data_IF_608918293385
#
_entry.id   IF_608918293385
#
_cell.length_a   1.000
_cell.length_b   1.000
_cell.length_c   1.000
_cell.angle_alpha   90.00
_cell.angle_beta   90.00
_cell.angle_gamma   90.00
#
_symmetry.space_group_name_H-M   'P 1'
#
loop_
_entity.id
_entity.type
_entity.pdbx_description
1 polymer ?
#
# COMPACT_ATOMS: atom_id res chain seq x y z
N UNK A 1 -22.34 -17.12 11.23
CA UNK A 1 -21.08 -16.94 11.05
C UNK A 1 -21.55 -17.13 9.28
N UNK A 2 -20.39 -15.89 9.06
CA UNK A 2 -20.20 -15.87 7.83
C UNK A 2 -19.83 -17.12 6.89
N UNK A 3 -20.23 -17.64 5.73
CA UNK A 3 -19.67 -18.67 5.10
C UNK A 3 -18.28 -18.54 4.42
N UNK A 4 -16.77 -18.97 4.86
CA UNK A 4 -15.86 -19.79 4.54
C UNK A 4 -15.46 -19.13 2.64
N UNK A 5 -16.41 -19.43 2.04
CA UNK A 5 -16.92 -19.28 0.61
C UNK A 5 -17.25 -17.66 0.14
N UNK A 6 -17.84 -17.08 0.88
CA UNK A 6 -18.52 -15.73 1.24
C UNK A 6 -17.02 -15.11 1.43
N UNK A 7 -16.45 -14.92 2.24
CA UNK A 7 -14.98 -14.22 2.64
C UNK A 7 -13.97 -14.50 1.18
N UNK A 8 -13.59 -15.81 1.01
CA UNK A 8 -12.66 -15.89 -0.05
C UNK A 8 -13.50 -15.39 -1.64
N UNK A 9 -14.88 -15.35 -1.40
CA UNK A 9 -15.09 -14.21 -2.77
C UNK A 9 -15.08 -12.85 -2.60
N UNK A 10 -15.22 -12.15 -1.69
CA UNK A 10 -15.50 -10.79 -1.35
C UNK A 10 -13.42 -10.81 -1.44
N UNK A 11 -12.82 -11.25 -0.50
CA UNK A 11 -11.58 -11.15 -0.56
C UNK A 11 -11.06 -10.95 -2.22
N UNK A 12 -11.37 -11.75 -2.85
CA UNK A 12 -11.45 -11.95 -4.43
C UNK A 12 -11.47 -10.81 -5.48
N UNK A 13 -12.86 -10.66 -5.02
CA UNK A 13 -13.70 -9.07 -5.63
C UNK A 13 -12.54 -7.90 -5.10
N UNK A 14 -11.98 -7.63 -4.00
CA UNK A 14 -11.15 -6.91 -3.58
C UNK A 14 -10.41 -6.44 -4.70
N UNK A 15 -9.36 -7.50 -4.64
CA UNK A 15 -8.43 -7.32 -5.60
C UNK A 15 -8.48 -6.94 -6.67
N UNK A 16 -9.94 -6.84 -7.52
CA UNK A 16 -10.19 -6.14 -8.43
C UNK A 16 -9.38 -5.10 -8.67
N UNK A 17 -9.54 -4.01 -7.33
CA UNK A 17 -8.88 -2.77 -7.45
C UNK A 17 -7.62 -2.80 -7.70
N UNK A 18 -6.61 -3.98 -7.21
CA UNK A 18 -5.17 -3.45 -7.29
C UNK A 18 -4.85 -3.59 -9.35
N UNK A 19 -6.28 -4.65 -9.87
CA UNK A 19 -5.84 -4.43 -11.47
C UNK A 19 -6.16 -3.66 -12.35
N UNK A 20 -7.05 -2.59 -11.53
CA UNK A 20 -7.48 -1.49 -11.73
C UNK A 20 -5.91 0.11 -12.45
N UNK A 21 -4.57 -0.65 -11.38
CA UNK A 21 -3.76 0.46 -11.40
C UNK A 21 -2.80 -0.29 -12.76
N UNK A 22 -3.04 -1.41 -13.34
CA UNK A 22 -2.58 -1.56 -14.67
C UNK A 22 -3.30 -0.81 -15.57
N UNK A 23 -4.16 -0.32 -15.43
CA UNK A 23 -5.55 0.50 -16.65
C UNK A 23 -4.26 2.17 -16.27
N UNK A 24 -3.95 2.72 -15.08
CA UNK A 24 -4.00 3.73 -15.21
C UNK A 24 -2.50 4.28 -15.27
N UNK A 25 -1.56 3.55 -15.40
CA UNK A 25 0.05 3.72 -15.44
C UNK A 25 -0.09 3.85 -17.08
N UNK A 26 -0.39 3.18 -18.00
CA UNK A 26 -0.07 3.29 -19.28
C UNK A 26 -0.74 4.39 -19.72
N UNK A 27 -2.14 4.65 -19.26
CA UNK A 27 -2.76 6.13 -19.59
C UNK A 27 -1.89 7.38 -19.32
N UNK A 28 -1.08 7.57 -17.88
CA UNK A 28 -0.80 8.40 -17.52
C UNK A 28 0.79 9.01 -18.99
N UNK A 29 1.31 7.95 -19.21
CA UNK A 29 2.59 8.12 -20.19
C UNK A 29 2.19 8.07 -21.46
N UNK A 30 0.56 7.85 -21.69
CA UNK A 30 0.56 8.87 -22.94
C UNK A 30 0.14 10.30 -23.03
N UNK A 31 -0.26 10.57 -21.60
CA UNK A 31 -0.73 12.17 -21.91
C UNK A 31 0.94 13.18 -21.51
N UNK A 32 1.84 12.23 -21.24
CA UNK A 32 2.97 13.23 -20.54
C UNK A 32 4.26 13.07 -21.82
N UNK A 33 4.67 14.10 -21.74
CA UNK A 33 6.26 13.47 -22.96
C UNK A 33 6.91 12.86 -22.32
N UNK A 34 7.62 12.13 -22.83
CA UNK A 34 8.69 10.93 -22.81
C UNK A 34 9.79 11.67 -21.59
N UNK A 35 10.06 12.79 -21.48
CA UNK A 35 11.19 14.13 -20.91
C UNK A 35 10.54 13.22 -19.19
N UNK A 36 9.98 13.60 -19.25
CA UNK A 36 8.73 13.82 -17.54
C UNK A 36 7.63 12.48 -17.60
N UNK A 37 7.87 11.68 -18.32
CA UNK A 37 7.70 10.10 -17.84
C UNK A 37 7.97 9.33 -16.46
N UNK A 38 8.81 9.39 -15.68
CA UNK A 38 9.55 9.34 -14.58
C UNK A 38 8.83 9.74 -13.41
N UNK A 39 9.34 11.34 -13.70
CA UNK A 39 7.96 12.17 -12.96
C UNK A 39 6.31 12.15 -12.79
N UNK A 40 5.89 11.89 -13.69
CA UNK A 40 4.46 11.75 -14.08
C UNK A 40 3.91 10.26 -13.28
N UNK A 41 4.67 9.48 -13.44
CA UNK A 41 4.56 7.75 -13.12
C UNK A 41 5.25 8.11 -11.18
N UNK A 42 5.82 8.74 -10.79
CA UNK A 42 6.41 8.72 -9.77
C UNK A 42 5.33 9.11 -9.18
N UNK A 43 5.35 10.52 -9.14
CA UNK A 43 3.89 11.73 -8.97
C UNK A 43 2.54 10.66 -8.25
N UNK A 44 2.12 9.89 -9.66
CA UNK A 44 0.65 9.31 -9.85
C UNK A 44 0.78 8.17 -8.76
N UNK A 45 1.92 7.62 -8.97
CA UNK A 45 2.26 6.03 -8.52
C UNK A 45 2.12 6.43 -6.66
N UNK A 46 2.97 7.60 -6.44
CA UNK A 46 3.58 8.19 -4.67
C UNK A 46 1.70 8.71 -4.39
N UNK A 47 1.51 9.56 -4.68
CA UNK A 47 0.12 9.80 -4.87
C UNK A 47 -1.05 9.06 -4.39
N UNK A 48 -1.14 8.02 -5.07
CA UNK A 48 -1.60 6.66 -5.30
C UNK A 48 -1.63 5.72 -4.19
N UNK A 49 -0.52 5.61 -3.50
CA UNK A 49 -0.15 4.82 -2.39
C UNK A 49 -0.03 5.59 -1.48
N UNK A 50 -0.22 6.55 -1.12
CA UNK A 50 -1.05 7.45 0.16
C UNK A 50 -1.86 6.95 0.71
N UNK A 51 -2.98 6.71 0.15
CA UNK A 51 -3.95 5.80 0.13
C UNK A 51 -3.80 4.76 1.54
N UNK A 52 -2.42 4.37 0.75
CA UNK A 52 -2.42 2.84 2.10
C UNK A 52 -2.08 3.51 3.25
N UNK A 53 -1.04 4.28 3.66
CA UNK A 53 -1.05 5.57 4.62
C UNK A 53 -2.34 5.87 5.14
N UNK A 54 -2.98 6.89 4.45
CA UNK A 54 -4.35 7.02 4.83
C UNK A 54 -5.23 6.03 5.48
N UNK A 55 -5.60 5.08 5.20
CA UNK A 55 -6.24 3.90 5.65
C UNK A 55 -5.80 3.50 6.92
N UNK A 56 -4.33 3.17 7.02
CA UNK A 56 -3.75 2.94 8.27
C UNK A 56 -4.22 3.50 9.25
N UNK A 57 -3.54 5.14 8.81
CA UNK A 57 -3.85 6.37 10.20
C UNK A 57 -5.48 6.38 10.57
N UNK A 58 -6.42 6.88 9.64
CA UNK A 58 -7.48 7.11 9.76
C UNK A 58 -8.56 5.72 10.13
N UNK A 59 -8.21 4.27 9.91
CA UNK A 59 -8.98 3.63 9.44
C UNK A 59 -9.34 3.03 11.18
N UNK A 60 -8.24 3.17 12.13
CA UNK A 60 -8.40 2.80 13.73
C UNK A 60 -9.18 3.55 14.47
N UNK A 61 -9.47 5.16 13.60
CA UNK A 61 -10.03 6.03 14.56
C UNK A 61 -11.49 6.00 13.95
N UNK A 62 -11.79 5.31 12.76
CA UNK A 62 -13.25 5.00 12.32
C UNK A 62 -14.26 4.11 12.75
N UNK A 63 -13.15 3.52 13.37
CA UNK A 63 -13.31 1.66 14.09
C UNK A 63 -13.70 2.43 15.78
N UNK A 64 -13.20 3.40 16.16
CA UNK A 64 -13.56 3.85 17.39
C UNK A 64 -14.96 4.96 17.28
N UNK A 65 -15.45 4.76 16.59
CA UNK A 65 -16.96 6.48 16.65
C UNK A 65 -17.89 5.40 15.82
N UNK A 66 -18.85 5.72 16.06
CA UNK A 66 -20.37 5.17 15.66
C UNK A 66 -20.53 6.71 14.67
N UNK A 67 -20.13 6.09 13.64
CA UNK A 67 -19.73 7.17 12.37
C UNK A 67 -21.18 7.45 12.21
N UNK A 68 -21.64 8.95 11.95
CA UNK A 68 -22.91 9.81 11.06
C UNK A 68 -24.15 9.08 11.40
N UNK A 69 -24.25 8.42 12.77
CA UNK A 69 -25.65 7.88 12.54
C UNK A 69 -25.89 6.86 11.48
N UNK A 70 -25.40 5.99 10.45
CA UNK A 70 -25.43 5.15 9.98
C UNK A 70 -25.02 3.70 10.80
N UNK A 71 -25.02 3.28 12.07
CA UNK A 71 -25.10 2.42 12.76
C UNK A 71 -26.23 1.28 12.05
N UNK A 72 -26.18 1.07 10.67
CA UNK A 72 -27.33 -0.14 10.06
C UNK A 72 -26.47 -1.32 11.04
N UNK A 73 -25.51 -1.58 11.63
CA UNK A 73 -24.76 -2.71 11.92
C UNK A 73 -24.36 -2.53 13.87
N UNK A 74 -24.81 -3.65 14.50
CA UNK A 74 -24.86 -3.42 15.74
C UNK A 74 -22.93 -3.46 16.26
N UNK A 75 -22.79 -2.66 16.61
CA UNK A 75 -21.45 -2.80 17.00
C UNK A 75 -20.85 -4.24 17.43
N UNK A 76 -19.86 -4.39 17.56
CA UNK A 76 -18.32 -5.52 18.12
C UNK A 76 -17.68 -5.68 19.26
N UNK A 77 -18.17 -6.16 19.99
CA UNK A 77 -17.37 -6.27 21.32
C UNK A 77 -15.84 -6.39 21.11
N UNK A 78 -14.97 -5.76 21.14
CA UNK A 78 -13.61 -5.55 21.51
C UNK A 78 -12.99 -7.18 21.93
N UNK A 79 -12.37 -7.92 21.59
CA UNK A 79 -12.05 -9.51 21.74
C UNK A 79 -10.57 -9.02 22.17
N UNK A 80 -9.71 -8.61 21.52
CA UNK A 80 -8.20 -8.50 21.95
C UNK A 80 -7.89 -6.97 21.59
N UNK A 81 -6.58 -6.59 22.48
CA UNK A 81 -6.22 -5.40 22.74
C UNK A 81 -6.08 -4.62 24.07
N UNK A 82 -6.17 -3.45 23.65
CA UNK A 82 -6.00 -2.11 25.15
C UNK A 82 -7.58 -1.98 25.18
N UNK A 83 -8.28 -2.07 24.82
CA UNK A 83 -9.94 -1.47 24.77
C UNK A 83 -10.59 -3.02 24.66
N UNK A 84 -10.28 -3.97 25.44
CA UNK A 84 -10.77 -5.65 25.35
C UNK A 84 -12.34 -4.94 26.29
N UNK A 85 -13.70 -5.34 25.52
CA UNK A 85 -15.17 -5.36 26.13
C UNK A 85 -15.35 -3.85 25.67
N UNK A 86 -15.06 -3.11 25.11
CA UNK A 86 -15.32 -1.86 24.53
C UNK A 86 -16.08 -2.02 22.90
N UNK A 87 -17.36 -1.30 22.46
CA UNK A 87 -17.94 -0.94 21.74
C UNK A 87 -17.17 -1.16 20.16
N UNK A 88 -17.07 -1.40 19.12
CA UNK A 88 -16.24 -1.39 18.18
C UNK A 88 -16.91 -1.33 17.37
N UNK A 89 -16.57 -0.43 15.72
CA UNK A 89 -17.61 -0.59 14.65
C UNK A 89 -16.63 -0.62 13.70
N UNK A 90 -16.29 -2.21 13.21
CA UNK A 90 -14.89 -2.36 12.15
C UNK A 90 -15.05 -2.35 10.70
N UNK A 91 -16.65 -2.07 10.75
CA UNK A 91 -17.37 -1.95 8.95
C UNK A 91 -17.19 -0.67 9.09
N UNK A 92 -16.71 0.49 9.46
CA UNK A 92 -16.84 1.97 9.65
C UNK A 92 -15.76 2.01 8.54
N UNK A 93 -14.50 1.16 8.97
CA UNK A 93 -13.24 1.54 8.17
C UNK A 93 -13.61 1.30 6.50
N UNK A 94 -14.66 -0.09 6.41
CA UNK A 94 -14.92 0.05 4.76
C UNK A 94 -16.12 1.13 4.56
N UNK A 95 -17.00 0.90 5.57
CA UNK A 95 -17.89 2.24 4.93
C UNK A 95 -17.69 3.84 4.57
N UNK A 96 -16.83 3.83 4.99
CA UNK A 96 -16.07 5.25 4.82
C UNK A 96 -15.44 5.58 3.33
N UNK A 97 -15.22 4.72 3.12
CA UNK A 97 -14.50 4.63 1.48
C UNK A 97 -15.44 4.48 0.09
N UNK A 98 -16.60 3.88 0.42
CA UNK A 98 -17.61 3.08 -0.14
C UNK A 98 -17.98 5.11 -0.66
N UNK A 99 -18.49 5.90 -0.46
CA UNK A 99 -18.76 7.24 -1.29
C UNK A 99 -17.52 7.94 -1.79
N UNK A 100 -16.59 7.43 -1.30
CA UNK A 100 -15.10 7.71 -2.62
C UNK A 100 -15.02 7.58 -3.29
N UNK A 101 -15.44 6.07 -3.45
CA UNK A 101 -14.98 5.22 -4.86
C UNK A 101 -16.11 5.50 -5.78
N UNK A 102 -17.22 5.77 -5.07
CA UNK A 102 -18.52 5.91 -6.06
C UNK A 102 -18.46 7.69 -6.77
N UNK A 103 -18.27 8.57 -6.25
CA UNK A 103 -17.47 9.77 -6.48
C UNK A 103 -16.29 9.94 -7.42
N UNK A 104 -14.92 8.84 -7.05
CA UNK A 104 -14.27 8.64 -8.18
C UNK A 104 -14.68 7.85 -9.43
N UNK A 105 -15.34 7.09 -9.08
CA UNK A 105 -16.28 6.50 -10.64
C UNK A 105 -16.68 7.27 -11.33
N UNK A 106 -17.63 8.64 -10.79
CA UNK A 106 -18.23 9.40 -11.32
C UNK A 106 -17.48 10.20 -12.53
N UNK A 107 -15.96 10.82 -11.61
CA UNK A 107 -15.63 11.82 -12.08
C UNK A 107 -14.66 11.08 -13.10
N UNK A 108 -13.96 9.63 -13.02
CA UNK A 108 -13.44 9.01 -13.86
C UNK A 108 -14.18 8.91 -15.23
N UNK A 109 -15.81 8.57 -15.32
CA UNK A 109 -16.47 8.64 -16.52
C UNK A 109 -16.79 10.03 -16.67
N UNK A 110 -16.72 11.04 -16.06
CA UNK A 110 -16.99 12.25 -16.98
C UNK A 110 -15.79 12.83 -17.48
N UNK A 111 -14.79 12.80 -17.01
CA UNK A 111 -13.82 12.88 -17.10
C UNK A 111 -12.10 12.47 -17.78
N UNK A 112 -12.74 11.30 -17.78
CA UNK A 112 -11.33 10.17 -17.69
C UNK A 112 -11.47 10.55 -19.84
N UNK A 113 -10.50 10.64 -20.49
CA UNK A 113 -10.59 10.75 -22.09
C UNK A 113 -9.92 8.98 -22.17
N UNK A 114 -10.06 8.24 -22.91
CA UNK A 114 -9.83 6.96 -23.86
C UNK A 114 -8.72 7.42 -24.79
N UNK A 115 -7.33 6.73 -24.41
CA UNK A 115 -6.67 6.66 -25.89
C UNK A 115 -6.94 5.45 -26.77
N UNK A 116 -7.94 5.48 -27.63
CA UNK A 116 -7.86 4.74 -28.63
C UNK A 116 -6.97 3.77 -28.82
N UNK A 117 -6.12 2.78 -28.46
CA UNK A 117 -4.59 1.90 -28.45
C UNK A 117 -5.53 0.57 -28.84
N UNK A 118 -5.39 0.44 -30.60
CA UNK A 118 -5.82 -0.56 -31.32
C UNK A 118 -4.76 -1.62 -31.08
N UNK A 119 -4.55 -2.77 -30.27
CA UNK A 119 -3.88 -3.28 -29.55
C UNK A 119 -4.39 -4.94 -29.58
N UNK A 120 -4.28 -6.14 -30.60
CA UNK A 120 -4.68 -7.28 -30.78
C UNK A 120 -3.97 -7.85 -29.67
N UNK A 121 -4.69 -8.74 -29.04
CA UNK A 121 -4.27 -9.97 -27.93
C UNK A 121 -2.78 -10.41 -28.27
N UNK A 122 -2.90 -11.11 -29.67
CA UNK A 122 -1.68 -11.73 -29.68
C UNK A 122 -0.48 -11.13 -29.99
N UNK A 123 -0.49 -9.45 -30.50
CA UNK A 123 0.28 -8.79 -29.77
C UNK A 123 0.86 -7.74 -28.81
N UNK A 124 0.23 -8.01 -28.02
CA UNK A 124 0.16 -8.32 -26.29
C UNK A 124 0.39 -8.80 -25.75
N UNK A 125 0.03 -10.14 -25.92
CA UNK A 125 1.11 -11.85 -25.78
C UNK A 125 2.41 -11.71 -25.81
N UNK A 126 2.81 -11.12 -26.99
CA UNK A 126 4.96 -10.66 -27.32
C UNK A 126 5.36 -10.20 -26.43
N UNK A 127 4.96 -9.40 -25.52
CA UNK A 127 6.00 -8.41 -24.84
C UNK A 127 6.60 -10.19 -24.15
N UNK A 128 6.12 -11.11 -23.82
CA UNK A 128 6.72 -11.96 -22.81
C UNK A 128 8.07 -12.62 -23.91
N UNK A 129 7.66 -12.62 -24.61
CA UNK A 129 8.68 -12.84 -25.78
C UNK A 129 10.04 -12.22 -25.51
N UNK A 130 10.11 -10.70 -24.55
CA UNK A 130 11.50 -9.70 -24.70
C UNK A 130 11.74 -10.17 -23.11
N UNK A 131 13.10 -10.55 -23.51
CA UNK A 131 13.56 -10.57 -21.88
C UNK A 131 13.85 -9.20 -20.97
N UNK A 132 13.54 -9.01 -21.94
CA UNK A 132 13.80 -7.20 -20.54
C UNK A 132 12.21 -7.38 -19.65
N UNK A 133 11.87 -7.68 -20.08
CA UNK A 133 10.42 -8.07 -19.23
C UNK A 133 10.30 -8.56 -18.72
N UNK A 134 11.07 -9.78 -18.56
CA UNK A 134 11.22 -10.57 -17.04
C UNK A 134 12.07 -9.90 -16.36
N UNK A 135 12.84 -9.53 -17.00
CA UNK A 135 13.85 -8.70 -15.79
C UNK A 135 13.01 -7.61 -14.66
N UNK A 136 12.26 -6.46 -15.70
CA UNK A 136 12.04 -5.45 -15.16
C UNK A 136 10.25 -6.18 -14.36
N UNK A 137 9.81 -7.35 -14.62
CA UNK A 137 8.99 -8.07 -13.93
C UNK A 137 9.80 -8.58 -12.43
N UNK A 138 10.81 -8.96 -12.37
CA UNK A 138 11.59 -9.47 -10.88
C UNK A 138 11.74 -8.49 -10.06
N UNK A 139 12.26 -6.98 -11.16
CA UNK A 139 11.93 -5.98 -10.47
C UNK A 139 11.52 -5.18 -9.50
N UNK A 140 10.36 -5.23 -10.32
CA UNK A 140 9.34 -4.79 -10.07
C UNK A 140 8.46 -6.04 -8.81
N UNK A 141 8.33 -7.05 -8.87
CA UNK A 141 7.72 -7.90 -7.80
C UNK A 141 8.91 -7.96 -6.37
N UNK A 142 9.96 -7.51 -6.68
CA UNK A 142 11.01 -7.08 -5.42
C UNK A 142 10.92 -5.77 -5.25
N UNK A 143 10.95 -4.94 -5.98
CA UNK A 143 10.24 -3.50 -5.21
C UNK A 143 9.18 -3.02 -4.82
N UNK A 144 8.35 -2.85 -5.39
CA UNK A 144 6.91 -3.19 -5.22
C UNK A 144 6.24 -3.80 -4.06
N UNK A 145 7.15 -5.19 -4.58
CA UNK A 145 6.44 -6.59 -3.41
C UNK A 145 6.20 -6.22 -2.09
N UNK A 146 7.86 -6.15 -2.14
CA UNK A 146 8.64 -5.76 -0.83
C UNK A 146 7.70 -4.30 -0.04
N UNK A 147 7.36 -3.36 -0.71
CA UNK A 147 6.85 -2.19 -0.51
C UNK A 147 5.22 -2.68 0.37
N UNK A 148 4.36 -3.12 -0.76
CA UNK A 148 3.15 -3.92 -0.56
C UNK A 148 2.86 -4.76 0.65
N UNK A 149 3.76 -5.50 0.66
CA UNK A 149 3.76 -6.86 1.64
C UNK A 149 4.66 -6.49 3.11
N UNK A 150 5.43 -5.28 2.93
CA UNK A 150 5.90 -4.82 4.53
C UNK A 150 4.62 -3.70 4.96
N UNK A 151 4.14 -2.83 3.94
CA UNK A 151 2.98 -2.20 4.69
C UNK A 151 1.99 -2.61 4.93
N UNK A 152 1.40 -4.00 4.67
CA UNK A 152 0.30 -4.95 5.09
C UNK A 152 0.56 -5.51 6.31
N UNK A 153 1.96 -6.09 6.93
CA UNK A 153 2.50 -6.50 8.05
C UNK A 153 2.74 -6.19 9.08
N UNK A 154 3.09 -4.10 8.46
CA UNK A 154 3.96 -3.36 9.77
C UNK A 154 3.51 -3.45 10.54
N UNK A 155 2.42 -2.76 11.03
CA UNK A 155 1.31 -2.77 11.96
C UNK A 155 1.36 -4.40 13.32
N UNK A 156 1.37 -5.37 12.69
CA UNK A 156 1.43 -6.48 13.04
C UNK A 156 3.01 -6.73 13.36
N UNK A 157 3.60 -6.38 12.76
CA UNK A 157 4.99 -6.57 13.22
C UNK A 157 5.32 -5.82 14.53
N UNK A 158 4.91 -4.40 14.31
CA UNK A 158 5.51 -3.60 15.41
C UNK A 158 4.87 -4.43 16.74
N UNK A 159 3.47 -4.83 17.15
CA UNK A 159 2.62 -5.48 17.56
C UNK A 159 3.50 -6.53 18.59
N UNK A 160 3.56 -7.64 17.41
CA UNK A 160 4.17 -8.98 17.99
C UNK A 160 6.16 -8.59 18.24
N UNK A 161 6.55 -7.72 17.92
CA UNK A 161 8.43 -7.69 18.03
C UNK A 161 7.92 -6.52 19.47
N UNK A 162 7.26 -5.26 19.44
CA UNK A 162 7.50 -3.95 20.53
C UNK A 162 6.40 -3.97 21.47
N UNK A 163 4.98 -3.93 20.69
CA UNK A 163 4.26 -4.11 21.66
C UNK A 163 4.08 -4.56 23.50
N UNK A 164 2.87 -4.53 23.95
CA UNK A 164 2.89 -4.94 25.03
C UNK A 164 2.50 -6.44 24.89
N UNK A 165 2.16 -7.30 24.40
CA UNK A 165 1.96 -8.53 24.63
C UNK A 165 3.54 -9.34 23.37
N UNK A 166 4.71 -8.34 23.88
CA UNK A 166 5.67 -8.82 23.24
C UNK A 166 6.84 -9.11 23.99
N UNK A 167 8.02 -9.49 24.33
CA UNK A 167 9.33 -9.72 25.29
C UNK A 167 9.58 -8.96 25.82
N UNK A 168 9.30 -7.14 25.04
CA UNK A 168 9.99 -6.38 25.45
C UNK A 168 8.88 -4.89 26.32
N UNK A 169 7.16 -5.97 25.81
CA UNK A 169 6.15 -5.07 26.68
C UNK A 169 6.20 -3.72 26.32
N UNK A 170 6.55 -3.10 25.01
CA UNK A 170 6.91 -1.72 25.06
C UNK A 170 5.47 -1.16 25.29
N UNK A 171 4.99 0.25 25.43
CA UNK A 171 3.65 0.93 25.20
C UNK A 171 3.48 1.41 23.41
N UNK A 172 4.08 0.67 22.71
CA UNK A 172 3.42 1.14 21.51
C UNK A 172 2.39 -0.30 20.73
N UNK A 173 1.95 0.62 20.22
CA UNK A 173 0.37 0.46 18.99
C UNK A 173 0.78 0.02 17.55
N UNK A 174 1.06 -0.74 17.06
CA UNK A 174 1.01 -0.79 15.29
C UNK A 174 0.54 -0.18 14.59
N UNK A 175 -1.13 0.02 15.71
CA UNK A 175 -2.15 0.95 14.43
C UNK A 175 -1.78 2.38 14.63
N UNK A 176 -0.66 2.91 15.59
CA UNK A 176 -0.22 4.25 15.58
C UNK A 176 0.72 4.49 14.75
N UNK A 177 1.58 3.78 14.43
CA UNK A 177 2.98 3.65 13.46
C UNK A 177 2.89 3.05 12.13
N UNK A 178 2.18 2.03 12.14
CA UNK A 178 2.37 1.37 11.05
C UNK A 178 1.77 2.37 9.54
N UNK A 179 1.19 3.58 9.25
CA UNK A 179 0.73 4.32 8.88
C UNK A 179 2.44 4.98 8.03
N UNK A 180 3.24 5.80 8.77
CA UNK A 180 4.66 5.98 8.53
C UNK A 180 5.50 5.13 7.70
N UNK A 181 4.99 3.81 7.30
CA UNK A 181 6.02 3.08 6.63
C UNK A 181 5.39 3.50 4.96
N UNK A 182 4.13 3.07 4.65
CA UNK A 182 3.22 3.79 3.13
C UNK A 182 3.96 5.28 3.33
N UNK A 183 3.91 5.87 3.89
CA UNK A 183 3.96 7.59 3.74
C UNK A 183 5.35 7.68 3.59
N UNK A 184 6.66 7.34 4.30
CA UNK A 184 7.44 7.65 4.04
C UNK A 184 8.11 7.24 2.40
N UNK A 185 7.36 6.05 2.01
CA UNK A 185 7.67 5.05 0.93
C UNK A 185 7.01 5.63 -0.29
N UNK A 186 5.77 6.47 -0.13
CA UNK A 186 5.22 6.62 -1.31
C UNK A 186 5.94 8.39 -1.63
N UNK A 187 6.31 9.17 -0.48
CA UNK A 187 7.15 10.30 -0.53
C UNK A 187 8.29 9.79 -1.78
N UNK A 188 9.07 9.17 -0.91
CA UNK A 188 10.63 8.85 -1.85
C UNK A 188 9.57 8.39 -2.96
N UNK A 189 8.97 7.79 -3.34
CA UNK A 189 8.33 7.34 -4.89
C UNK A 189 8.03 8.56 -5.71
N UNK A 190 7.82 9.58 -5.25
CA UNK A 190 7.33 10.96 -5.96
C UNK A 190 9.07 11.41 -6.13
N UNK A 191 9.63 11.76 -5.20
CA UNK A 191 11.08 12.19 -5.63
C UNK A 191 11.80 11.65 -6.58
N UNK A 192 11.51 10.14 -6.13
CA UNK A 192 12.43 9.26 -7.40
C UNK A 192 12.45 9.47 -8.79
N UNK A 193 10.85 9.77 -9.24
CA UNK A 193 10.16 9.96 -10.92
C UNK A 193 11.16 11.48 -11.31
N UNK A 194 10.89 11.99 -10.28
CA UNK A 194 12.52 13.22 -10.40
C UNK A 194 13.75 12.76 -11.02
N UNK A 195 14.11 12.26 -10.61
CA UNK A 195 15.73 11.67 -10.42
C UNK A 195 16.21 10.51 -11.12
N UNK A 196 15.03 9.82 -11.80
CA UNK A 196 15.13 9.08 -13.13
C UNK A 196 14.77 9.53 -14.23
N UNK A 197 14.20 11.03 -14.74
CA UNK A 197 13.94 11.67 -15.79
C UNK A 197 15.37 12.26 -15.86
N UNK A 198 16.40 12.49 -14.93
CA UNK A 198 17.55 13.22 -15.27
C UNK A 198 18.74 12.36 -15.19
N UNK A 199 19.26 11.35 -14.39
CA UNK A 199 19.51 10.36 -14.48
C UNK A 199 19.67 9.20 -14.94
N UNK A 200 18.28 8.79 -15.48
CA UNK A 200 18.36 7.38 -15.83
C UNK A 200 17.39 6.40 -15.11
N UNK A 201 16.54 5.64 -15.50
CA UNK A 201 16.09 4.54 -14.40
C UNK A 201 16.64 3.68 -13.87
N UNK A 202 17.58 3.14 -15.08
CA UNK A 202 18.65 2.06 -14.73
C UNK A 202 19.35 2.08 -13.29
N UNK A 203 20.36 3.45 -13.07
CA UNK A 203 20.92 3.55 -12.09
C UNK A 203 20.42 3.84 -11.08
N UNK A 204 18.98 4.82 -10.63
CA UNK A 204 18.20 4.41 -9.86
C UNK A 204 17.80 3.40 -9.32
N UNK A 205 17.25 2.51 -10.14
CA UNK A 205 17.02 0.98 -9.53
C UNK A 205 17.90 0.26 -8.97
N UNK A 206 18.81 0.32 -9.70
CA UNK A 206 20.42 -0.47 -8.82
C UNK A 206 20.15 0.25 -7.35
N UNK A 207 20.26 1.31 -7.23
CA UNK A 207 20.46 2.31 -5.63
C UNK A 207 19.37 1.91 -5.10
N UNK A 208 18.04 1.76 -5.35
CA UNK A 208 17.20 0.93 -4.63
C UNK A 208 17.37 -0.02 -4.34
N UNK A 209 18.09 -1.25 -5.29
CA UNK A 209 17.79 -2.35 -4.71
C UNK A 209 19.11 -2.30 -3.98
N UNK A 210 20.06 -1.62 -3.71
CA UNK A 210 21.54 -1.76 -2.94
C UNK A 210 20.43 -1.63 -1.32
N UNK A 211 20.04 -0.14 -1.35
CA UNK A 211 19.14 0.42 -0.46
C UNK A 211 18.20 -0.30 0.22
N UNK A 212 17.55 -1.17 -0.78
CA UNK A 212 16.26 -2.09 0.30
C UNK A 212 17.48 -3.51 1.01
N UNK A 213 18.84 -3.96 -0.10
CA UNK A 213 18.81 -5.22 0.85
C UNK A 213 19.92 -4.67 2.07
N UNK A 214 20.40 -3.41 2.17
CA UNK A 214 20.76 -2.90 3.50
C UNK A 214 19.83 -2.60 4.14
N UNK A 215 18.49 -2.18 4.51
CA UNK A 215 17.78 -1.64 5.00
C UNK A 215 17.17 -2.84 5.41
N UNK A 216 16.59 -4.17 4.65
CA UNK A 216 16.28 -5.19 5.13
C UNK A 216 17.13 -6.01 6.00
N UNK A 217 18.51 -5.83 5.86
CA UNK A 217 19.76 -6.45 6.54
C UNK A 217 19.61 -5.81 8.19
N UNK A 218 19.68 -4.48 8.28
CA UNK A 218 19.19 -4.07 9.28
C UNK A 218 18.08 -4.52 10.28
N UNK A 219 16.57 -4.28 9.17
CA UNK A 219 15.75 -5.19 10.31
C UNK A 219 16.08 -5.99 10.43
N UNK A 220 16.50 -7.14 9.96
CA UNK A 220 16.83 -8.87 10.38
C UNK A 220 17.22 -8.49 11.62
N UNK A 221 18.57 -7.92 12.03
CA UNK A 221 19.46 -7.91 13.00
C UNK A 221 18.68 -7.35 13.83
N UNK A 222 17.76 -5.82 13.88
CA UNK A 222 16.99 -5.80 14.96
C UNK A 222 15.67 -6.44 15.48
N UNK A 223 15.57 -7.55 14.64
CA UNK A 223 14.17 -7.99 15.02
C UNK A 223 14.66 -9.69 15.48
N UNK A 224 16.32 -10.10 15.60
CA UNK A 224 16.58 -10.96 15.64
C UNK A 224 16.73 -10.81 17.43
N UNK A 225 17.43 -9.60 18.25
CA UNK A 225 17.18 -9.59 19.07
C UNK A 225 16.97 -8.31 19.66
N UNK A 226 15.63 -7.63 19.71
CA UNK A 226 14.87 -6.55 20.39
C UNK A 226 15.22 -6.45 21.50
N UNK A 227 15.97 -4.86 22.10
CA UNK A 227 16.41 -5.01 23.30
C UNK A 227 15.29 -3.80 24.14
N UNK A 228 15.12 -2.78 23.14
CA UNK A 228 14.24 -1.65 24.18
C UNK A 228 13.77 -0.53 22.62
N UNK A 229 13.74 0.58 23.57
CA UNK A 229 13.53 1.86 22.99
C UNK A 229 14.37 1.81 21.67
N UNK A 230 15.23 1.67 21.50
CA UNK A 230 16.58 1.76 20.57
C UNK A 230 15.97 1.06 19.25
N UNK A 231 16.03 -0.01 19.39
CA UNK A 231 15.74 -1.19 18.39
C UNK A 231 14.41 -0.90 17.80
N UNK A 232 13.00 -0.34 18.83
CA UNK A 232 12.02 0.04 18.13
C UNK A 232 12.65 1.50 17.52
N UNK A 233 13.34 2.26 17.70
CA UNK A 233 13.49 3.64 16.65
C UNK A 233 14.43 3.22 15.31
N UNK A 234 14.75 2.58 15.41
CA UNK A 234 15.75 1.95 14.73
C UNK A 234 15.24 1.09 13.57
N UNK A 235 14.00 0.14 13.67
CA UNK A 235 13.57 -0.54 13.10
C UNK A 235 12.60 0.51 12.25
N UNK A 236 11.72 1.94 12.81
CA UNK A 236 11.06 2.75 12.50
C UNK A 236 11.74 3.48 11.83
#
# INVERSE_FOLDING_TARGET
TTPYWVLLTLAFMCGIGGGAFSGYMPSTGYFFPKRLSGTALGLQGGIGNLGMSVIQLVGPILMGFGLFGMTWLAPQTQVKGDHVGESIWVYNAAEFFIPWCLVAAILAFIWLRDVPVKANIKQQLDIFSNPNTWYMTILYVMTFGLFSGFSAVFGLLINNQFGRESSLALPVLGATFAFLGPLIGSIIRMSWGIFCDRMGGAIWTFISGVGMAITLAGIAWVLYNPTGWTDFYIFM
#
